data_IF_095758598570
#
_entry.id   IF_095758598570
#
_cell.length_a   1.000
_cell.length_b   1.000
_cell.length_c   1.000
_cell.angle_alpha   90.00
_cell.angle_beta   90.00
_cell.angle_gamma   90.00
#
_symmetry.space_group_name_H-M   'P 1'
#
loop_
_entity.id
_entity.type
_entity.pdbx_description
1 polymer ?
#
# COMPACT_ATOMS: atom_id res chain seq x y z
N UNK A 1 15.17 14.55 8.84
CA UNK A 1 15.11 15.83 7.96
C UNK A 1 13.49 15.75 7.45
N UNK A 2 12.15 16.43 8.31
CA UNK A 2 10.89 16.52 8.14
C UNK A 2 10.30 17.38 7.20
N UNK A 3 10.96 16.62 5.46
CA UNK A 3 10.22 17.66 4.81
C UNK A 3 8.47 17.41 4.63
N UNK A 4 8.17 18.32 4.42
CA UNK A 4 6.35 18.56 4.54
C UNK A 4 5.78 19.15 3.08
N UNK A 5 5.24 17.65 2.31
CA UNK A 5 4.74 18.33 0.96
C UNK A 5 3.79 19.12 1.41
N UNK A 6 3.61 20.33 0.28
CA UNK A 6 2.28 20.75 -0.27
C UNK A 6 0.90 19.83 -0.09
N UNK A 7 0.74 19.03 -0.24
CA UNK A 7 -0.49 17.94 -0.33
C UNK A 7 -0.03 16.87 -0.03
N UNK A 8 0.50 16.99 1.25
CA UNK A 8 0.79 15.89 2.44
C UNK A 8 -0.52 15.71 3.36
N UNK A 9 -1.52 16.22 3.09
CA UNK A 9 -3.06 15.37 4.23
C UNK A 9 -3.22 14.48 2.33
N UNK A 10 -3.57 15.02 1.14
CA UNK A 10 -4.01 14.22 0.01
C UNK A 10 -3.07 12.84 -0.11
N UNK A 11 -1.82 12.88 -0.18
CA UNK A 11 -1.13 12.17 0.31
C UNK A 11 -1.26 10.97 0.95
N UNK A 12 -1.48 11.33 2.56
CA UNK A 12 -1.80 10.53 3.55
C UNK A 12 -3.31 10.07 3.04
N UNK A 13 -4.34 10.63 2.88
CA UNK A 13 -5.71 10.39 2.27
C UNK A 13 -6.10 9.18 1.23
N UNK A 14 -4.56 8.95 0.47
CA UNK A 14 -4.84 8.18 -0.73
C UNK A 14 -4.24 6.66 -0.27
N UNK A 15 -2.87 7.20 0.66
CA UNK A 15 -2.25 5.85 1.81
C UNK A 15 -3.06 5.29 2.55
N UNK A 16 -4.10 5.66 3.35
CA UNK A 16 -5.23 4.95 4.65
C UNK A 16 -5.73 4.38 3.30
N UNK A 17 -6.45 4.88 2.38
CA UNK A 17 -7.65 4.05 1.26
C UNK A 17 -7.09 3.17 1.04
N UNK A 18 -5.66 3.86 0.46
CA UNK A 18 -5.14 2.36 -0.09
C UNK A 18 -4.70 1.31 0.95
N UNK A 19 -4.30 1.52 1.82
CA UNK A 19 -4.00 0.80 3.18
C UNK A 19 -5.79 -0.11 3.21
N UNK A 20 -6.46 0.61 3.39
CA UNK A 20 -8.07 -0.10 3.81
C UNK A 20 -8.24 -0.54 2.62
N UNK A 21 -7.98 -0.32 0.83
CA UNK A 21 -8.47 -1.53 0.29
C UNK A 21 -7.98 -2.55 -0.09
N UNK A 22 -6.61 -2.44 0.35
CA UNK A 22 -5.62 -3.29 0.53
C UNK A 22 -6.32 -4.57 1.56
N UNK A 23 -6.41 -4.23 3.03
CA UNK A 23 -7.05 -5.23 4.09
C UNK A 23 -8.11 -5.29 3.42
N UNK A 24 -9.02 -5.33 2.84
CA UNK A 24 -10.51 -6.11 2.31
C UNK A 24 -9.98 -7.26 1.81
N UNK A 25 -9.19 -6.59 0.40
CA UNK A 25 -8.72 -7.46 -1.10
C UNK A 25 -7.74 -8.79 -0.05
N UNK A 26 -7.26 -8.57 0.72
CA UNK A 26 -6.29 -9.97 1.51
C UNK A 26 -7.41 -10.34 2.01
N UNK A 27 -8.25 -10.48 2.83
CA UNK A 27 -9.58 -11.15 3.47
C UNK A 27 -10.37 -11.42 2.56
N UNK A 28 -10.91 -11.15 1.34
CA UNK A 28 -11.44 -11.42 0.58
C UNK A 28 -10.83 -12.71 -0.20
N UNK A 29 -9.72 -12.43 -0.91
CA UNK A 29 -8.58 -13.19 -1.09
C UNK A 29 -8.32 -14.23 -0.42
N UNK A 30 -8.30 -14.31 0.87
CA UNK A 30 -7.98 -15.63 1.89
C UNK A 30 -9.37 -16.29 1.67
N UNK A 31 -10.76 -15.74 1.69
CA UNK A 31 -11.73 -16.04 1.57
C UNK A 31 -12.09 -17.05 0.30
N UNK A 32 -11.44 -16.98 -0.35
CA UNK A 32 -11.39 -17.38 -1.56
C UNK A 32 -12.83 -17.03 -2.75
N UNK A 33 -12.93 -15.50 -2.20
CA UNK A 33 -13.97 -14.64 -3.25
C UNK A 33 -13.52 -13.94 -4.12
N UNK A 34 -14.57 -14.13 -5.45
CA UNK A 34 -14.07 -13.49 -6.81
C UNK A 34 -13.69 -12.29 -6.38
N UNK A 35 -12.37 -11.20 -6.35
CA UNK A 35 -12.18 -10.31 -6.64
C UNK A 35 -11.30 -9.48 -7.80
N UNK A 36 -12.40 -8.44 -8.43
CA UNK A 36 -11.74 -7.87 -9.61
C UNK A 36 -10.42 -7.17 -9.43
N UNK A 37 -10.24 -6.63 -8.39
CA UNK A 37 -8.48 -6.27 -7.85
C UNK A 37 -7.79 -7.17 -7.38
N UNK A 38 -7.35 -8.07 -7.31
CA UNK A 38 -6.72 -9.64 -6.86
C UNK A 38 -6.26 -10.19 -8.01
N UNK A 39 -4.78 -10.03 -7.85
CA UNK A 39 -3.76 -10.89 -8.70
C UNK A 39 -3.15 -11.69 -7.48
N UNK A 40 -2.92 -13.15 -8.20
CA UNK A 40 -1.82 -13.71 -7.57
C UNK A 40 -0.69 -14.07 -8.53
N UNK A 41 0.07 -12.81 -8.62
CA UNK A 41 1.40 -13.20 -9.43
C UNK A 41 2.31 -14.33 -8.67
N UNK A 42 2.17 -14.79 -7.20
CA UNK A 42 3.41 -15.51 -6.71
C UNK A 42 1.84 -16.77 -6.87
N UNK A 43 1.34 -17.23 -7.70
CA UNK A 43 0.24 -18.70 -8.29
C UNK A 43 0.83 -19.91 -7.75
N UNK A 44 2.38 -20.31 -7.15
CA UNK A 44 2.83 -21.53 -6.50
C UNK A 44 3.28 -20.97 -4.98
N UNK A 45 2.53 -20.02 -4.67
CA UNK A 45 3.16 -20.07 -3.10
C UNK A 45 2.03 -19.97 -2.23
N UNK A 46 2.06 -20.50 -0.62
CA UNK A 46 0.78 -20.85 -0.38
C UNK A 46 0.09 -19.42 -0.14
N UNK A 47 -1.04 -19.79 0.16
CA UNK A 47 -2.24 -18.51 -0.15
C UNK A 47 -2.34 -18.12 1.55
N UNK A 48 -2.12 -19.05 2.90
CA UNK A 48 -2.04 -18.52 3.85
C UNK A 48 0.05 -17.65 4.21
N UNK A 49 0.73 -17.67 3.48
CA UNK A 49 1.92 -16.90 3.45
C UNK A 49 1.88 -16.09 2.92
N UNK A 50 1.47 -15.62 1.40
CA UNK A 50 0.98 -14.48 0.75
C UNK A 50 0.26 -13.84 1.56
N UNK A 51 -1.08 -14.18 2.21
CA UNK A 51 -2.01 -13.12 3.19
C UNK A 51 -1.09 -12.75 4.12
N UNK A 52 -0.43 -13.45 4.72
CA UNK A 52 0.81 -13.01 5.89
C UNK A 52 1.66 -11.48 6.00
N UNK A 53 2.43 -12.02 4.55
CA UNK A 53 3.43 -10.65 3.91
C UNK A 53 2.62 -9.92 3.76
N UNK A 54 1.53 -9.54 2.81
CA UNK A 54 0.55 -9.12 2.29
C UNK A 54 -0.18 -8.14 3.82
N UNK A 55 -0.81 -8.73 4.28
CA UNK A 55 -0.70 -8.47 6.15
C UNK A 55 -0.07 -7.38 6.83
N UNK A 56 1.15 -7.36 6.51
CA UNK A 56 3.17 -6.66 6.57
C UNK A 56 3.14 -5.23 6.31
N UNK A 57 2.72 -5.72 4.89
CA UNK A 57 2.64 -4.73 3.89
C UNK A 57 1.68 -3.47 3.90
N UNK A 58 0.53 -3.97 4.16
CA UNK A 58 -0.89 -3.23 4.64
C UNK A 58 -0.25 -2.56 6.02
N UNK A 59 0.15 -2.62 6.95
CA UNK A 59 0.21 -2.41 8.40
C UNK A 59 1.34 -1.26 8.33
N UNK A 60 2.48 -1.68 7.46
CA UNK A 60 3.49 -0.96 6.66
C UNK A 60 3.16 0.52 6.32
N UNK A 61 2.10 0.17 5.37
CA UNK A 61 1.33 1.24 4.23
C UNK A 61 0.72 2.12 4.90
N UNK A 62 0.24 1.52 6.80
CA UNK A 62 -1.00 2.13 7.16
C UNK A 62 -0.11 3.16 8.61
N UNK A 63 0.87 2.55 8.89
CA UNK A 63 1.85 3.09 9.96
C UNK A 63 3.18 4.18 9.13
N UNK A 64 3.08 4.30 7.66
CA UNK A 64 3.87 5.48 7.06
C UNK A 64 2.78 6.53 6.72
N UNK A 65 1.83 6.46 6.89
CA UNK A 65 0.47 7.66 7.00
C UNK A 65 -0.14 7.95 8.08
N UNK A 66 -0.01 6.92 9.44
CA UNK A 66 -0.85 7.62 10.41
C UNK A 66 0.24 7.45 11.56
N UNK A 67 1.47 7.40 11.06
CA UNK A 67 2.68 7.51 12.16
C UNK A 67 3.40 7.58 11.27
N UNK A 68 4.07 9.01 10.29
CA UNK A 68 5.26 9.28 9.72
C UNK A 68 6.13 9.18 10.32
N UNK A 69 7.34 8.45 9.70
CA UNK A 69 8.69 8.87 10.44
C UNK A 69 8.71 8.25 11.82
N UNK A 70 7.65 7.34 12.01
CA UNK A 70 8.13 6.29 13.45
C UNK A 70 7.06 5.00 13.29
N UNK A 71 7.58 4.31 12.79
CA UNK A 71 8.99 3.70 12.46
C UNK A 71 9.21 3.73 10.83
N UNK A 72 8.21 4.04 9.85
CA UNK A 72 8.70 4.19 9.04
C UNK A 72 8.36 5.55 8.13
N UNK A 73 9.78 6.32 7.26
CA UNK A 73 9.53 7.75 6.87
C UNK A 73 8.10 8.15 5.80
N UNK A 74 7.59 8.87 5.93
CA UNK A 74 6.64 9.28 4.58
C UNK A 74 7.64 9.98 3.55
N UNK A 75 7.75 9.50 3.00
CA UNK A 75 8.80 9.59 1.85
C UNK A 75 8.11 9.14 0.46
N UNK A 76 8.01 9.77 -0.55
CA UNK A 76 7.59 9.40 -2.10
C UNK A 76 8.15 7.95 -2.32
N UNK A 77 9.16 7.68 -2.12
CA UNK A 77 9.97 6.46 -2.57
C UNK A 77 9.41 5.34 -1.87
N UNK A 78 9.20 5.49 -0.83
CA UNK A 78 8.67 4.54 0.48
C UNK A 78 7.66 3.85 -0.25
N UNK A 79 6.20 5.10 -0.41
CA UNK A 79 5.11 4.98 -0.66
C UNK A 79 5.08 4.03 -2.19
N UNK A 80 6.08 4.80 -2.86
CA UNK A 80 6.18 3.66 -4.35
C UNK A 80 6.16 2.52 -3.69
N UNK A 81 7.40 1.99 -3.01
CA UNK A 81 7.62 0.37 -2.85
C UNK A 81 6.86 -0.11 -1.99
N UNK A 82 5.69 0.30 -1.51
CA UNK A 82 4.56 -0.01 -1.22
C UNK A 82 3.59 -0.39 -1.82
N UNK A 83 3.24 0.54 -2.71
CA UNK A 83 2.39 0.64 -3.31
C UNK A 83 3.08 -0.90 -4.23
N UNK A 84 3.81 -0.75 -4.86
CA UNK A 84 3.96 -2.22 -5.76
C UNK A 84 3.88 -3.52 -4.92
N UNK A 85 4.48 -3.57 -3.41
CA UNK A 85 4.79 -4.77 -2.85
C UNK A 85 3.22 -5.07 -2.39
N UNK A 86 2.12 -4.01 -2.40
CA UNK A 86 0.52 -4.28 -2.31
C UNK A 86 0.38 -5.05 -3.47
N UNK A 87 0.44 -4.87 -4.67
CA UNK A 87 -0.24 -5.60 -5.63
C UNK A 87 0.96 -6.73 -5.65
N UNK A 88 2.02 -6.76 -5.76
CA UNK A 88 2.34 -7.88 -5.36
C UNK A 88 2.08 -9.35 -4.46
N UNK A 89 1.93 -9.05 -3.13
CA UNK A 89 1.36 -9.77 -2.17
C UNK A 89 -0.14 -9.49 -1.67
N UNK A 90 -0.82 -9.37 -3.15
CA UNK A 90 -2.62 -9.75 -3.52
C UNK A 90 -3.07 -8.95 -2.57
N UNK A 91 -2.62 -7.86 -1.62
CA UNK A 91 -3.55 -6.93 -1.41
C UNK A 91 -4.50 -5.98 -2.22
N UNK A 92 -4.44 -6.43 -4.22
CA UNK A 92 -5.32 -6.12 -5.17
C UNK A 92 -4.79 -4.51 -5.88
N UNK A 93 -5.08 -4.59 -7.19
CA UNK A 93 -4.51 -3.31 -7.68
C UNK A 93 -4.52 -2.11 -7.19
N UNK A 94 -6.06 -1.99 -7.09
CA UNK A 94 -6.78 -0.56 -6.58
C UNK A 94 -5.84 0.16 -5.11
N UNK A 95 -5.36 -1.03 -3.97
CA UNK A 95 -4.98 -0.38 -3.30
C UNK A 95 -3.36 -0.19 -3.70
N UNK A 96 -2.70 -0.67 -4.53
CA UNK A 96 -1.50 -0.38 -4.83
C UNK A 96 -1.32 1.19 -5.65
N UNK A 97 -2.43 1.27 -6.59
CA UNK A 97 -2.57 2.34 -7.80
C UNK A 97 -2.84 3.84 -6.55
N UNK A 98 -3.93 3.29 -5.70
CA UNK A 98 -3.80 4.79 -4.75
C UNK A 98 -2.84 5.10 -4.01
N UNK A 99 -1.99 4.06 -3.66
CA UNK A 99 -0.19 4.39 -2.71
C UNK A 99 0.36 4.87 -3.86
N UNK A 100 0.68 4.59 -5.37
CA UNK A 100 1.27 4.82 -6.14
C UNK A 100 0.89 6.49 -6.55
N UNK A 101 -0.20 6.94 -6.96
CA UNK A 101 -0.35 8.02 -6.74
C UNK A 101 -0.01 8.86 -5.76
N UNK A 102 0.01 8.64 -4.71
CA UNK A 102 0.20 9.48 -3.25
C UNK A 102 1.84 9.42 -3.57
N UNK A 103 2.54 8.54 -3.83
CA UNK A 103 4.01 8.73 -4.43
C UNK A 103 4.53 9.48 -5.33
N UNK A 104 3.71 9.55 -6.23
CA UNK A 104 3.87 10.46 -7.41
C UNK A 104 3.30 11.97 -6.83
N UNK A 105 2.53 12.38 -6.35
CA UNK A 105 2.48 13.35 -5.94
C UNK A 105 3.87 13.84 -5.00
N UNK A 106 3.73 12.76 -4.21
CA UNK A 106 5.31 13.47 -3.63
C UNK A 106 7.03 13.51 -4.27
N UNK A 107 6.69 12.94 -5.19
CA UNK A 107 7.66 12.82 -6.18
C UNK A 107 7.70 14.42 -6.89
N UNK A 108 6.65 14.73 -7.67
CA UNK A 108 6.26 15.96 -8.39
C UNK A 108 7.08 17.36 -7.46
N UNK A 109 6.15 16.65 -6.24
CA UNK A 109 6.55 17.97 -4.98
C UNK A 109 8.11 18.11 -5.20
N UNK A 110 8.79 17.07 -4.87
CA UNK A 110 10.17 17.05 -4.49
C UNK A 110 11.33 17.81 -5.55
N UNK A 111 10.90 16.93 -6.66
CA UNK A 111 11.25 17.69 -8.39
C UNK A 111 11.13 19.34 -8.28
#
# INVERSE_FOLDING_TARGET
MTKKYKNDGLMKLLTILGALIGLVSLFLGLAGLENYGFVNPLGALDRVITFIIGLVVVVLTFLAALKPNNPIPFHWLILFILGVLLVIFGAGIWAGVLVIIAALIGLIEDL
#
